data_IF_910029609825
#
_entry.id   IF_910029609825
#
_cell.length_a   1.000
_cell.length_b   1.000
_cell.length_c   1.000
_cell.angle_alpha   90.00
_cell.angle_beta   90.00
_cell.angle_gamma   90.00
#
_symmetry.space_group_name_H-M   'P 1'
#
loop_
_entity.id
_entity.type
_entity.pdbx_description
1 polymer ?
#
# COMPACT_ATOMS: atom_id res chain seq x y z
N UNK A 1 4.79 -8.60 7.28
CA UNK A 1 3.36 -7.86 7.49
C UNK A 1 3.54 -6.41 7.66
N UNK A 2 3.46 -5.37 6.82
CA UNK A 2 3.33 -3.78 7.32
C UNK A 2 1.61 -3.94 8.00
N UNK A 3 1.91 -2.44 8.81
CA UNK A 3 0.33 -2.12 8.66
C UNK A 3 0.89 -0.43 8.92
N UNK A 4 0.47 0.16 8.58
CA UNK A 4 0.17 1.42 8.61
C UNK A 4 -1.18 2.07 8.37
N UNK A 5 -1.47 3.43 9.30
CA UNK A 5 -2.76 4.21 9.39
C UNK A 5 -2.36 5.60 9.91
N UNK A 6 -2.73 6.42 8.77
CA UNK A 6 -2.93 7.95 8.83
C UNK A 6 -3.24 8.59 10.67
N UNK A 7 -2.66 8.44 11.47
CA UNK A 7 -3.44 8.91 12.77
C UNK A 7 -3.33 10.46 13.34
N UNK A 8 -4.47 10.64 13.81
CA UNK A 8 -4.18 12.49 14.54
C UNK A 8 -3.20 12.29 15.76
N UNK A 9 -2.55 12.98 16.09
CA UNK A 9 -1.52 12.65 17.58
C UNK A 9 -1.92 13.89 18.25
N UNK A 10 -3.41 14.99 18.02
CA UNK A 10 -3.54 15.67 18.97
C UNK A 10 -5.39 16.41 18.62
N UNK A 11 -5.55 16.22 20.22
CA UNK A 11 -6.65 16.16 20.29
C UNK A 11 -7.68 17.69 19.21
N UNK A 12 -7.46 18.11 18.78
CA UNK A 12 -7.41 19.14 17.95
C UNK A 12 -7.19 18.84 16.26
N UNK A 13 -6.79 17.36 16.49
CA UNK A 13 -6.67 17.17 14.78
C UNK A 13 -5.75 18.13 13.94
N UNK A 14 -5.03 18.46 14.21
CA UNK A 14 -4.04 19.49 13.92
C UNK A 14 -2.55 18.79 13.20
N UNK A 15 -2.00 17.64 13.85
CA UNK A 15 -1.11 17.34 13.66
C UNK A 15 -1.68 15.57 13.88
N UNK A 16 -0.95 15.33 12.00
CA UNK A 16 -1.46 13.57 11.79
C UNK A 16 -0.10 13.45 11.39
N UNK A 17 0.12 11.80 11.48
CA UNK A 17 1.53 11.13 11.80
C UNK A 17 0.68 10.04 11.20
N UNK A 18 1.72 8.99 10.19
CA UNK A 18 1.53 8.30 9.21
C UNK A 18 2.62 7.39 9.83
N UNK A 19 2.79 6.48 10.40
CA UNK A 19 3.73 5.78 11.26
C UNK A 19 3.29 4.40 10.17
N UNK A 20 4.35 3.64 10.02
CA UNK A 20 4.55 1.99 9.36
C UNK A 20 5.08 1.16 10.87
N UNK A 21 4.58 0.30 10.85
CA UNK A 21 4.93 -0.80 11.25
C UNK A 21 4.91 -2.22 10.85
N UNK A 22 6.07 -2.77 11.32
CA UNK A 22 6.48 -4.27 10.90
C UNK A 22 6.23 -5.15 12.04
N UNK A 23 5.54 -6.07 11.37
CA UNK A 23 5.25 -7.43 12.63
C UNK A 23 5.68 -8.62 11.59
N UNK A 24 6.22 -9.74 12.19
CA UNK A 24 6.45 -11.24 11.56
C UNK A 24 5.23 -11.95 11.93
N UNK A 25 5.26 -12.30 10.65
CA UNK A 25 3.66 -13.07 10.01
C UNK A 25 4.15 -14.66 11.36
N UNK A 26 5.17 -14.87 11.59
CA UNK A 26 5.07 -16.41 12.48
C UNK A 26 5.23 -16.30 13.43
N UNK A 27 4.80 -14.75 14.48
CA UNK A 27 4.55 -14.65 15.42
C UNK A 27 2.93 -14.55 15.56
N UNK A 28 2.14 -16.13 17.02
CA UNK A 28 1.08 -16.10 16.48
C UNK A 28 0.09 -15.11 17.42
N UNK A 29 -1.16 -14.87 16.62
CA UNK A 29 -2.07 -14.25 16.15
C UNK A 29 -1.95 -13.43 18.00
N UNK A 30 -2.22 -14.70 19.09
CA UNK A 30 -2.52 -14.00 20.30
C UNK A 30 -1.74 -12.91 20.43
N UNK A 31 -0.28 -13.04 20.60
CA UNK A 31 0.88 -12.39 20.66
C UNK A 31 1.01 -11.34 20.02
N UNK A 32 0.54 -11.17 19.08
CA UNK A 32 0.92 -10.17 17.61
C UNK A 32 0.94 -8.55 17.88
N UNK A 33 -0.66 -8.12 18.78
CA UNK A 33 -1.21 -7.19 19.03
C UNK A 33 -0.07 -7.08 20.02
N UNK A 34 0.43 -7.33 21.02
CA UNK A 34 1.48 -6.93 22.09
C UNK A 34 2.82 -5.95 21.25
N UNK A 35 2.95 -4.92 22.33
CA UNK A 35 3.85 -4.13 21.82
C UNK A 35 5.35 -4.45 21.50
N UNK A 36 6.16 -5.32 21.77
CA UNK A 36 7.16 -6.23 21.87
C UNK A 36 6.59 -7.14 20.50
N UNK A 37 6.02 -7.04 20.00
CA UNK A 37 5.68 -8.25 18.85
C UNK A 37 5.94 -6.56 17.37
N UNK A 38 5.87 -6.01 17.37
CA UNK A 38 5.72 -4.94 16.14
C UNK A 38 6.86 -4.12 16.67
N UNK A 39 7.32 -3.52 15.37
CA UNK A 39 8.43 -2.50 15.77
C UNK A 39 8.31 -1.57 14.85
N UNK A 40 8.22 -0.13 15.15
CA UNK A 40 8.21 1.20 14.29
C UNK A 40 9.04 1.30 13.50
N UNK A 41 8.61 1.23 12.15
CA UNK A 41 10.04 2.07 10.87
C UNK A 41 10.34 3.14 10.71
N UNK A 42 9.22 3.59 10.80
CA UNK A 42 9.21 5.28 10.35
C UNK A 42 8.15 5.76 10.23
N UNK A 43 7.92 6.75 9.73
CA UNK A 43 6.56 7.57 8.87
C UNK A 43 7.15 8.17 7.95
N UNK A 44 5.71 7.90 7.51
CA UNK A 44 5.77 8.03 6.31
C UNK A 44 5.55 9.64 6.15
N UNK A 45 5.66 10.20 4.92
CA UNK A 45 5.72 11.77 5.03
C UNK A 45 4.39 12.58 4.31
N UNK A 46 3.98 13.57 5.17
CA UNK A 46 2.39 13.85 4.98
C UNK A 46 2.56 15.47 4.28
N UNK A 47 2.31 15.60 2.91
CA UNK A 47 2.37 16.56 2.08
C UNK A 47 1.47 17.55 2.56
N UNK A 48 1.78 18.74 2.49
CA UNK A 48 0.66 20.05 2.85
C UNK A 48 0.83 21.06 1.80
N UNK A 49 -0.70 21.29 1.28
CA UNK A 49 -0.49 21.67 0.02
C UNK A 49 -0.59 23.38 1.11
N UNK A 50 0.29 24.62 -0.08
CA UNK A 50 0.19 25.68 0.11
C UNK A 50 -1.01 26.58 0.22
N UNK A 51 -2.47 26.14 -0.10
CA UNK A 51 -3.52 26.62 -0.68
C UNK A 51 -4.74 26.14 -0.95
N UNK A 52 -5.73 26.09 -0.81
CA UNK A 52 -6.78 25.49 -1.38
C UNK A 52 -6.58 24.67 -2.74
N UNK A 53 -6.05 25.60 -3.32
CA UNK A 53 -6.43 25.89 -4.69
C UNK A 53 -4.86 24.32 -5.47
N UNK A 54 -4.21 24.34 -4.68
CA UNK A 54 -3.34 23.48 -4.98
C UNK A 54 -3.75 22.06 -4.37
N UNK A 55 -3.94 22.17 -3.14
CA UNK A 55 -4.90 21.12 -2.23
C UNK A 55 -6.21 20.59 -3.21
N UNK A 56 -6.75 20.65 -4.00
CA UNK A 56 -7.42 20.39 -4.63
C UNK A 56 -7.15 19.74 -6.44
N UNK A 57 -5.45 19.81 -6.94
CA UNK A 57 -5.18 19.85 -8.02
C UNK A 57 -4.83 18.70 -8.07
N UNK A 58 -5.37 18.02 -9.76
CA UNK A 58 -4.98 16.82 -9.79
C UNK A 58 -2.65 16.41 -9.49
N UNK A 59 -2.42 17.09 -10.22
CA UNK A 59 -0.93 17.61 -9.68
C UNK A 59 -0.65 17.02 -8.18
N UNK A 60 -1.32 17.71 -7.49
CA UNK A 60 -0.89 17.33 -5.91
C UNK A 60 -0.73 16.19 -5.17
N UNK A 61 -2.52 15.70 -5.66
CA UNK A 61 -2.74 14.12 -5.61
C UNK A 61 -1.80 13.41 -6.00
N UNK A 62 -1.29 13.49 -7.17
CA UNK A 62 -0.48 12.68 -7.73
C UNK A 62 1.05 12.84 -7.15
N UNK A 63 1.44 14.10 -6.88
CA UNK A 63 2.16 13.86 -6.09
C UNK A 63 2.75 13.10 -4.81
N UNK A 64 1.39 13.34 -3.56
CA UNK A 64 1.32 12.22 -2.98
C UNK A 64 1.88 11.29 -2.80
N UNK A 65 1.15 10.74 -4.14
CA UNK A 65 1.71 9.41 -4.58
C UNK A 65 2.28 8.95 -4.43
N UNK A 66 2.97 9.73 -5.60
CA UNK A 66 4.87 9.45 -6.05
C UNK A 66 5.53 9.47 -4.93
N UNK A 67 5.65 10.68 -3.93
CA UNK A 67 6.01 10.19 -2.51
C UNK A 67 6.02 9.31 -1.45
N UNK A 68 4.26 8.69 -1.91
CA UNK A 68 4.31 7.48 -0.89
C UNK A 68 4.84 6.32 -1.24
N UNK A 69 4.77 5.86 -2.86
CA UNK A 69 6.15 4.75 -3.34
C UNK A 69 6.97 5.06 -3.24
N UNK A 70 7.73 6.30 -3.56
CA UNK A 70 9.06 6.25 -3.36
C UNK A 70 9.37 6.07 -2.27
N UNK A 71 8.83 6.38 -0.90
CA UNK A 71 8.96 6.29 0.67
C UNK A 71 9.39 4.10 0.60
N UNK A 72 8.01 4.04 -0.25
CA UNK A 72 7.78 2.61 -0.10
C UNK A 72 9.33 1.89 -0.76
N UNK A 73 9.41 2.52 -1.75
CA UNK A 73 10.94 1.39 -2.40
C UNK A 73 12.31 1.57 -1.35
N UNK A 74 12.45 2.90 -1.08
CA UNK A 74 12.96 2.83 0.16
C UNK A 74 13.38 2.03 1.22
N UNK A 75 11.84 1.52 1.45
CA UNK A 75 11.52 1.26 2.98
C UNK A 75 11.91 -0.70 2.48
N UNK A 76 11.59 -0.96 0.82
CA UNK A 76 11.81 -2.31 0.67
C UNK A 76 12.82 -2.95 0.19
N UNK A 77 13.38 -2.31 -0.57
CA UNK A 77 14.47 -2.75 -0.63
C UNK A 77 15.62 -3.22 0.28
N UNK A 78 15.61 -2.96 1.21
CA UNK A 78 16.74 -4.19 2.00
C UNK A 78 16.06 -5.32 1.88
N UNK A 79 14.64 -4.99 2.44
CA UNK A 79 13.95 -6.45 2.63
C UNK A 79 14.09 -7.61 1.10
N UNK A 80 13.79 -6.65 -0.20
CA UNK A 80 14.01 -7.44 -1.26
C UNK A 80 15.64 -8.03 -1.57
N UNK A 81 16.32 -7.57 -0.72
CA UNK A 81 17.76 -8.12 -0.67
C UNK A 81 17.91 -9.39 0.05
N UNK A 82 17.13 -9.05 1.32
CA UNK A 82 17.54 -9.93 2.02
C UNK A 82 16.15 -11.40 1.71
N UNK A 83 15.27 -10.95 1.05
CA UNK A 83 14.73 -12.17 0.04
C UNK A 83 15.71 -13.11 -0.93
N UNK A 84 16.67 -12.20 -1.63
CA UNK A 84 17.28 -12.67 -2.93
C UNK A 84 18.41 -13.76 -1.76
N UNK A 85 19.05 -13.05 -0.31
CA UNK A 85 20.39 -13.81 -0.04
C UNK A 85 20.01 -14.06 1.08
N UNK A 86 19.07 -14.47 1.96
CA UNK A 86 18.60 -14.65 3.11
C UNK A 86 19.77 -13.55 4.19
N UNK A 87 19.45 -13.87 5.43
CA UNK A 87 19.91 -13.33 6.38
C UNK A 87 20.51 -14.37 7.44
N UNK A 88 21.30 -14.35 8.59
CA UNK A 88 21.89 -15.40 9.66
C UNK A 88 21.10 -14.52 10.61
N UNK A 89 20.33 -15.34 11.27
CA UNK A 89 19.86 -14.81 12.70
C UNK A 89 20.35 -16.05 13.63
N UNK A 90 20.98 -15.33 14.99
CA UNK A 90 21.12 -16.22 16.27
C UNK A 90 19.15 -16.46 17.05
N UNK A 91 18.88 -17.40 16.75
CA UNK A 91 17.69 -17.63 17.13
C UNK A 91 18.17 -19.11 18.52
N UNK A 92 17.18 -18.85 19.61
CA UNK A 92 17.94 -19.83 20.56
C UNK A 92 19.31 -20.48 20.77
N UNK A 93 19.86 -19.72 20.61
CA UNK A 93 21.36 -19.74 20.28
C UNK A 93 22.38 -20.28 19.66
N UNK A 94 21.43 -20.81 18.02
CA UNK A 94 21.90 -21.09 17.02
C UNK A 94 21.25 -20.80 15.95
N UNK A 95 22.67 -20.62 14.99
CA UNK A 95 22.75 -19.47 14.10
C UNK A 95 22.02 -20.21 12.42
N UNK A 96 20.45 -19.72 12.47
CA UNK A 96 20.31 -20.28 11.02
C UNK A 96 19.85 -19.06 10.11
N UNK A 97 19.59 -19.73 8.74
CA UNK A 97 19.93 -19.10 8.09
C UNK A 97 18.30 -18.40 7.34
N UNK A 98 17.72 -17.43 7.12
CA UNK A 98 16.50 -17.07 7.12
C UNK A 98 16.75 -15.86 5.60
N UNK A 99 15.25 -15.97 5.40
CA UNK A 99 14.79 -15.63 4.20
C UNK A 99 13.62 -14.71 4.31
N UNK A 100 13.75 -13.39 4.08
CA UNK A 100 12.89 -12.04 4.37
C UNK A 100 11.74 -11.54 3.40
N UNK A 101 10.22 -11.99 3.53
CA UNK A 101 10.04 -10.96 2.12
C UNK A 101 8.34 -9.97 3.07
N UNK A 102 8.01 -9.73 2.41
CA UNK A 102 6.52 -8.97 2.74
C UNK A 102 5.57 -9.82 2.01
N UNK A 103 4.65 -10.42 2.97
CA UNK A 103 3.93 -11.58 3.41
C UNK A 103 2.45 -10.85 3.06
N UNK A 104 1.99 -9.47 3.53
CA UNK A 104 1.12 -8.85 4.10
C UNK A 104 0.87 -7.63 4.40
N UNK A 105 0.20 -6.44 3.47
CA UNK A 105 0.39 -5.40 3.86
C UNK A 105 -1.39 -4.84 4.65
N UNK A 106 -1.43 -4.88 5.95
CA UNK A 106 -2.86 -4.49 6.60
C UNK A 106 -3.13 -2.91 6.78
N UNK A 107 -4.26 -2.50 5.66
CA UNK A 107 -4.12 -1.12 5.74
C UNK A 107 -6.03 -1.27 5.65
N UNK A 108 -6.78 0.17 6.08
CA UNK A 108 -7.54 0.40 6.07
C UNK A 108 -8.39 0.57 4.21
N UNK A 109 -9.51 0.71 3.93
CA UNK A 109 -9.91 0.80 2.32
C UNK A 109 -9.32 1.73 1.59
N UNK A 110 -9.07 3.29 2.27
CA UNK A 110 -8.74 4.13 1.82
C UNK A 110 -7.36 4.03 1.52
N UNK A 111 -6.72 3.33 2.84
CA UNK A 111 -5.15 3.18 2.81
C UNK A 111 -4.41 2.28 1.95
N UNK A 112 -5.38 1.68 1.39
CA UNK A 112 -5.22 0.01 0.22
C UNK A 112 -5.28 0.78 -0.98
N UNK A 113 -5.98 1.33 -1.25
CA UNK A 113 -5.93 2.28 -2.44
C UNK A 113 -5.09 2.87 -2.56
N UNK A 114 -3.92 3.43 -1.82
CA UNK A 114 -3.01 4.26 -1.49
C UNK A 114 -1.83 2.94 -2.58
N UNK A 115 -1.74 1.77 -1.32
CA UNK A 115 -1.24 0.67 -2.18
C UNK A 115 -1.29 0.55 -3.42
N UNK A 116 -2.35 0.37 -3.83
CA UNK A 116 -2.45 -0.15 -5.29
C UNK A 116 -2.80 1.02 -6.48
N UNK A 117 -2.24 2.00 -5.97
CA UNK A 117 -2.33 3.24 -7.03
C UNK A 117 -3.55 3.12 -7.59
N UNK A 118 -4.87 3.04 -7.00
CA UNK A 118 -6.17 2.89 -6.72
C UNK A 118 -6.95 4.47 -6.58
N UNK A 119 -8.20 4.56 -7.45
CA UNK A 119 -8.90 5.87 -6.85
C UNK A 119 -9.76 5.85 -5.63
N UNK A 120 -9.67 6.48 -5.06
CA UNK A 120 -10.25 6.70 -3.63
C UNK A 120 -11.92 7.32 -4.16
N UNK A 121 -11.95 7.60 -5.23
CA UNK A 121 -13.06 8.35 -5.07
C UNK A 121 -14.50 7.71 -5.10
N UNK A 122 -15.45 7.60 -4.84
CA UNK A 122 -16.95 7.00 -4.86
C UNK A 122 -17.63 7.24 -6.27
N UNK A 123 -17.13 8.26 -6.84
CA UNK A 123 -17.20 8.67 -8.12
C UNK A 123 -15.81 8.09 -9.38
N UNK A 124 -15.18 7.41 -9.16
CA UNK A 124 -13.91 6.62 -9.77
C UNK A 124 -15.44 5.39 -10.81
N UNK A 125 -14.08 4.94 -12.00
CA UNK A 125 -15.63 3.95 -12.22
C UNK A 125 -15.61 2.91 -12.01
N UNK A 126 -14.02 2.46 -11.46
CA UNK A 126 -13.79 1.04 -11.35
C UNK A 126 -13.16 1.35 -9.34
N UNK A 127 -13.95 1.42 -8.23
CA UNK A 127 -13.35 1.56 -7.31
C UNK A 127 -13.10 0.64 -6.47
N UNK A 128 -12.73 -0.28 -6.80
CA UNK A 128 -12.47 -1.44 -6.05
C UNK A 128 -10.98 -1.76 -6.03
N UNK A 129 -9.92 -1.69 -5.36
CA UNK A 129 -8.66 -1.61 -5.62
C UNK A 129 -8.36 -3.04 -6.33
N UNK A 130 -9.44 -3.96 -5.69
CA UNK A 130 -8.96 -5.93 -5.74
C UNK A 130 -9.22 -5.57 -7.52
N UNK A 131 -10.05 -5.40 -7.86
CA UNK A 131 -10.68 -5.49 -8.90
C UNK A 131 -11.26 -4.60 -9.82
N UNK A 132 -11.48 -4.80 -11.35
CA UNK A 132 -11.92 -4.03 -12.36
C UNK A 132 -13.73 -3.59 -12.27
N UNK A 133 -14.04 -4.33 -11.21
CA UNK A 133 -15.78 -3.80 -11.62
C UNK A 133 -16.33 -2.77 -11.55
N UNK A 134 -17.01 -2.30 -12.35
CA UNK A 134 -18.02 -1.03 -12.73
C UNK A 134 -18.74 -0.76 -11.60
N UNK A 135 -18.54 0.32 -10.99
CA UNK A 135 -19.23 1.44 -9.81
C UNK A 135 -21.01 0.75 -9.34
N UNK A 136 -21.86 0.41 -10.92
CA UNK A 136 -22.88 0.24 -10.63
C UNK A 136 -23.06 -1.65 -10.76
N UNK A 137 -22.39 -2.17 -10.88
CA UNK A 137 -21.62 -3.70 -10.72
C UNK A 137 -21.30 -4.18 -9.34
N UNK A 138 -21.46 -3.03 -8.72
CA UNK A 138 -20.40 -3.62 -6.78
C UNK A 138 -21.42 -4.56 -6.12
N UNK A 139 -23.00 -4.27 -6.60
CA UNK A 139 -23.60 -5.18 -5.52
C UNK A 139 -24.76 -6.09 -6.20
N UNK A 140 -23.92 -6.45 -7.73
CA UNK A 140 -24.79 -7.36 -8.29
C UNK A 140 -23.95 -8.93 -7.85
N UNK A 141 -25.00 -9.35 -7.45
CA UNK A 141 -24.48 -10.85 -6.65
C UNK A 141 -24.94 -12.08 -7.79
N UNK A 142 -25.48 -11.74 -8.75
CA UNK A 142 -24.94 -12.76 -9.76
C UNK A 142 -23.64 -12.70 -10.34
N UNK A 143 -23.24 -11.90 -10.08
CA UNK A 143 -21.80 -11.55 -10.94
C UNK A 143 -21.10 -13.04 -10.40
N UNK A 144 -20.31 -14.05 -11.89
CA UNK A 144 -19.98 -14.92 -11.47
C UNK A 144 -18.31 -14.96 -11.43
N UNK A 145 -16.96 -15.24 -10.92
CA UNK A 145 -16.03 -15.00 -11.25
C UNK A 145 -15.18 -14.68 -12.68
N UNK A 146 -15.86 -15.18 -13.55
CA UNK A 146 -15.34 -15.06 -15.21
C UNK A 146 -15.49 -13.87 -15.55
N UNK A 147 -16.92 -13.12 -14.41
CA UNK A 147 -17.12 -12.02 -15.12
C UNK A 147 -16.33 -10.32 -14.52
N UNK A 148 -15.57 -11.04 -13.33
CA UNK A 148 -14.33 -10.26 -12.72
C UNK A 148 -13.16 -10.07 -12.96
N UNK A 149 -12.60 -9.30 -13.48
CA UNK A 149 -11.22 -9.01 -13.70
C UNK A 149 -10.45 -8.38 -12.60
N UNK A 150 -9.49 -8.99 -12.15
CA UNK A 150 -8.70 -8.95 -10.68
C UNK A 150 -7.48 -7.76 -11.54
N UNK A 151 -6.93 -6.80 -10.36
CA UNK A 151 -6.10 -6.04 -10.28
C UNK A 151 -5.15 -6.96 -10.26
N UNK A 152 -4.31 -7.15 -11.46
CA UNK A 152 -2.89 -7.41 -11.09
C UNK A 152 -1.87 -6.51 -11.20
N UNK A 153 -0.75 -7.03 -10.98
CA UNK A 153 0.46 -6.03 -11.38
C UNK A 153 0.57 -5.64 -12.90
N UNK A 154 0.51 -6.84 -13.41
CA UNK A 154 0.48 -6.87 -15.19
C UNK A 154 -0.76 -6.25 -15.70
N UNK A 155 -1.56 -6.01 -15.35
CA UNK A 155 -2.58 -5.42 -16.25
C UNK A 155 -2.96 -3.65 -15.84
N UNK A 156 -2.46 -3.48 -14.54
CA UNK A 156 -2.07 -2.21 -14.30
C UNK A 156 -0.95 -1.46 -14.44
N UNK A 157 -0.07 -2.20 -14.40
CA UNK A 157 1.28 -1.65 -15.14
C UNK A 157 1.34 -1.50 -16.76
N UNK A 158 0.54 -2.09 -17.41
CA UNK A 158 0.33 -1.97 -18.67
C UNK A 158 -0.77 -1.00 -18.95
N UNK A 159 -1.57 -0.73 -18.30
CA UNK A 159 -2.61 0.44 -17.94
C UNK A 159 -1.92 2.05 -17.85
N UNK A 160 -0.67 1.61 -17.19
CA UNK A 160 -0.40 2.94 -17.48
C UNK A 160 0.73 3.30 -18.03
N UNK A 161 1.26 2.40 -18.97
CA UNK A 161 2.36 2.17 -19.93
C UNK A 161 1.64 2.45 -21.15
N UNK A 162 0.17 2.11 -21.08
CA UNK A 162 -0.35 2.62 -22.74
C UNK A 162 -1.57 4.07 -22.61
N UNK A 163 -1.31 4.91 -21.35
CA UNK A 163 -2.30 6.12 -20.90
C UNK A 163 -3.58 5.40 -20.88
N UNK A 164 -3.63 4.62 -20.59
CA UNK A 164 -5.61 4.42 -20.41
C UNK A 164 -5.41 3.75 -18.88
N UNK A 165 -4.78 4.39 -18.08
CA UNK A 165 -5.43 3.81 -16.35
C UNK A 165 -6.51 4.57 -16.27
N UNK A 166 -6.97 5.98 -16.87
CA UNK A 166 -7.78 6.66 -16.41
C UNK A 166 -9.33 5.75 -16.28
N UNK A 167 -8.94 5.31 -17.52
CA UNK A 167 -10.16 3.98 -18.14
C UNK A 167 -10.13 3.02 -17.19
N UNK A 168 -9.50 2.49 -16.03
CA UNK A 168 -9.39 1.66 -14.90
C UNK A 168 -9.07 2.85 -13.39
N UNK A 169 -9.62 3.62 -13.61
CA UNK A 169 -9.24 4.43 -12.19
C UNK A 169 -8.19 4.13 -11.52
N UNK A 170 -6.92 4.16 -12.35
CA UNK A 170 -5.97 3.99 -11.51
C UNK A 170 -4.97 5.43 -12.05
N UNK A 171 -4.64 5.30 -10.69
CA UNK A 171 -3.27 7.02 -10.72
C UNK A 171 -2.17 6.75 -11.33
N UNK A 172 -1.39 7.50 -12.61
CA UNK A 172 -0.34 7.18 -13.47
C UNK A 172 0.69 7.95 -12.10
N UNK A 173 1.16 6.29 -11.62
CA UNK A 173 2.26 6.71 -11.09
C UNK A 173 2.86 5.27 -10.84
N UNK A 174 4.41 4.83 -10.74
CA UNK A 174 5.09 4.22 -10.45
C UNK A 174 4.73 2.80 -9.17
N UNK A 175 4.37 2.09 -9.00
CA UNK A 175 3.63 1.39 -7.93
C UNK A 175 5.22 0.95 -7.11
N UNK A 176 5.53 0.90 -5.98
CA UNK A 176 6.78 0.33 -5.35
C UNK A 176 6.44 -1.24 -5.65
N UNK A 177 5.98 -2.06 -5.57
CA UNK A 177 5.88 -3.33 -5.81
C UNK A 177 5.87 -3.88 -7.09
N UNK A 178 5.55 -3.23 -7.78
CA UNK A 178 5.78 -3.11 -9.29
C UNK A 178 6.98 -3.65 -9.30
N UNK A 179 8.42 -3.08 -8.93
CA UNK A 179 9.49 -3.55 -8.86
C UNK A 179 10.27 -4.25 -8.58
N UNK A 180 9.68 -4.92 -7.75
CA UNK A 180 9.87 -5.87 -6.66
C UNK A 180 9.47 -7.19 -6.95
N UNK A 181 9.09 -7.59 -8.19
CA UNK A 181 8.55 -9.06 -8.32
C UNK A 181 9.50 -10.13 -8.94
#
# INVERSE_FOLDING_TARGET
>A
MFYSDKTNCDSRGKTDRHPLFLTLGNIPIKKRNFPNAKALIGFLPILKAQNESEKKSNLFHLKIRQLFHQCLDTILEPLVQKYQTGVYLKINGKSEHVFLFPALVLSDWLEAAEYCCTSKSTNAQHPCHACLIEKDQLNNINLSDNDIVICSHDNMKLAVQNGTENDFSIARVTNSFWKHQ
#
